data_IF_204836271798
#
_entry.id   IF_204836271798
#
_cell.length_a   1.000
_cell.length_b   1.000
_cell.length_c   1.000
_cell.angle_alpha   90.00
_cell.angle_beta   90.00
_cell.angle_gamma   90.00
#
_symmetry.space_group_name_H-M   'P 1'
#
loop_
_entity.id
_entity.type
_entity.pdbx_description
1 polymer ?
#
# COMPACT_ATOMS: atom_id res chain seq x y z
N UNK A 1 50.87 67.60 39.23
CA UNK A 1 51.34 67.79 38.11
C UNK A 1 51.08 66.71 37.29
N UNK A 2 50.04 66.28 36.65
CA UNK A 2 50.06 65.24 35.68
C UNK A 2 48.56 66.12 34.48
N UNK A 3 49.39 66.21 33.47
CA UNK A 3 48.84 66.43 32.32
C UNK A 3 49.51 65.00 30.71
N UNK A 4 48.71 64.84 30.13
CA UNK A 4 49.39 64.74 28.50
C UNK A 4 50.11 63.59 28.21
N UNK A 5 49.38 62.24 28.24
CA UNK A 5 49.11 61.16 27.84
C UNK A 5 47.60 60.79 27.10
N UNK A 6 46.51 61.75 26.78
CA UNK A 6 45.20 61.10 26.55
C UNK A 6 45.12 61.98 25.17
N UNK A 7 45.66 62.52 24.90
CA UNK A 7 45.27 63.27 23.10
C UNK A 7 46.23 62.90 21.46
N UNK A 8 46.53 61.65 22.01
CA UNK A 8 46.89 60.76 21.02
C UNK A 8 46.02 59.89 20.24
N UNK A 9 44.87 59.23 20.93
CA UNK A 9 43.76 57.98 20.97
C UNK A 9 42.33 58.41 19.96
N UNK A 10 42.74 59.67 20.22
CA UNK A 10 41.22 60.48 19.76
C UNK A 10 41.49 61.14 18.63
N UNK A 11 42.62 61.05 18.17
CA UNK A 11 42.82 61.54 16.45
C UNK A 11 42.88 60.17 15.33
N UNK A 12 42.57 58.94 15.88
CA UNK A 12 43.31 57.55 15.43
C UNK A 12 41.75 57.45 14.89
N UNK A 13 40.61 57.72 16.18
CA UNK A 13 39.36 57.89 15.97
C UNK A 13 38.20 58.24 14.86
N UNK A 14 39.10 59.38 15.14
CA UNK A 14 38.17 60.66 14.10
C UNK A 14 38.43 60.64 12.59
N UNK A 15 39.53 59.84 11.75
CA UNK A 15 40.04 59.71 10.67
C UNK A 15 40.08 58.39 10.13
N UNK A 16 39.45 57.03 10.27
CA UNK A 16 39.03 56.13 9.92
C UNK A 16 38.01 56.26 9.35
N UNK A 17 37.89 55.79 7.41
CA UNK A 17 36.75 56.00 6.83
C UNK A 17 35.75 54.92 7.60
N UNK A 18 34.81 55.33 7.29
CA UNK A 18 33.61 54.77 7.87
C UNK A 18 33.65 53.19 6.97
N UNK A 19 34.37 52.20 7.38
CA UNK A 19 34.37 51.07 6.74
C UNK A 19 33.37 50.15 8.27
N UNK A 20 32.00 50.59 8.10
CA UNK A 20 31.33 49.59 8.47
C UNK A 20 31.72 48.35 7.51
N UNK A 21 32.77 47.70 7.73
CA UNK A 21 32.61 46.57 7.64
C UNK A 21 31.61 45.49 8.33
N UNK A 22 30.39 45.41 7.64
CA UNK A 22 29.47 44.57 7.90
C UNK A 22 30.51 43.12 8.29
N UNK A 23 30.65 42.46 9.09
CA UNK A 23 30.59 41.16 8.96
C UNK A 23 30.58 40.65 8.48
N UNK A 24 31.29 39.64 7.50
CA UNK A 24 30.81 38.56 6.76
C UNK A 24 29.83 37.97 7.92
N UNK A 25 28.44 37.62 7.41
CA UNK A 25 27.88 36.88 8.13
C UNK A 25 28.12 35.96 7.82
N UNK A 26 28.62 35.02 8.14
CA UNK A 26 29.57 33.88 7.57
C UNK A 26 28.52 32.90 7.15
N UNK A 27 28.55 32.60 5.95
CA UNK A 27 27.78 32.08 4.88
C UNK A 27 27.89 30.57 5.46
N UNK A 28 29.14 30.44 5.95
CA UNK A 28 29.43 28.77 6.74
C UNK A 28 28.27 28.68 7.93
N UNK A 29 28.40 29.70 8.70
CA UNK A 29 27.58 29.43 9.64
C UNK A 29 25.92 30.08 9.61
N UNK A 30 25.67 30.26 9.07
CA UNK A 30 24.14 30.70 8.09
C UNK A 30 23.99 29.10 7.44
N UNK A 31 24.53 29.13 6.79
CA UNK A 31 24.42 27.04 5.84
C UNK A 31 24.40 26.18 6.93
N UNK A 32 25.38 26.76 8.37
CA UNK A 32 25.09 25.34 9.76
C UNK A 32 23.84 25.32 10.38
N UNK A 33 23.31 26.86 10.44
CA UNK A 33 22.17 27.09 10.83
C UNK A 33 21.17 27.10 9.84
N UNK A 34 20.84 26.88 8.55
CA UNK A 34 19.66 26.39 7.65
C UNK A 34 20.11 25.58 6.67
N UNK A 35 21.14 24.71 6.97
CA UNK A 35 20.95 23.54 6.43
C UNK A 35 21.46 22.48 7.46
N UNK A 36 21.27 21.18 7.07
CA UNK A 36 21.72 19.94 7.07
C UNK A 36 21.84 19.15 8.33
N UNK A 37 20.70 19.02 9.61
CA UNK A 37 19.57 18.14 10.29
C UNK A 37 18.85 17.85 9.38
N UNK A 38 18.83 16.42 8.85
CA UNK A 38 17.63 16.11 7.75
C UNK A 38 16.13 16.04 8.08
N UNK A 39 15.12 16.36 7.25
CA UNK A 39 14.36 17.18 7.54
C UNK A 39 13.02 15.22 8.10
N UNK A 40 12.04 15.97 9.05
CA UNK A 40 11.41 14.81 9.17
C UNK A 40 10.32 14.86 9.08
N UNK A 41 9.38 14.50 8.46
CA UNK A 41 8.28 14.68 7.64
C UNK A 41 6.94 13.70 8.66
N UNK A 42 6.34 13.87 9.45
CA UNK A 42 5.31 12.62 10.10
C UNK A 42 3.83 13.11 9.43
N UNK A 43 2.93 12.09 9.18
CA UNK A 43 1.92 12.31 8.25
C UNK A 43 1.05 11.06 9.27
N UNK A 44 -0.20 11.03 9.57
CA UNK A 44 -0.69 10.35 10.37
C UNK A 44 -2.43 10.49 9.25
N UNK A 45 -2.72 9.70 8.86
CA UNK A 45 -4.05 9.44 8.47
C UNK A 45 -4.92 8.11 8.47
N UNK A 46 -6.32 7.89 8.61
CA UNK A 46 -6.92 6.44 8.06
C UNK A 46 -7.68 6.63 6.51
N UNK A 47 -7.39 6.01 6.00
CA UNK A 47 -8.28 5.77 4.73
C UNK A 47 -9.59 5.14 5.13
N UNK A 48 -10.65 6.30 4.15
CA UNK A 48 -12.21 5.32 4.69
C UNK A 48 -12.52 5.95 3.33
N UNK A 49 -13.21 5.27 2.37
CA UNK A 49 -14.36 5.59 1.60
C UNK A 49 -15.75 4.25 1.50
N UNK A 50 -17.04 5.12 0.94
CA UNK A 50 -17.61 4.48 0.50
C UNK A 50 -17.76 3.60 -0.58
N UNK A 51 -16.96 4.30 -1.50
CA UNK A 51 -17.19 3.79 -2.96
C UNK A 51 -15.91 4.05 -3.42
N UNK A 52 -15.17 2.50 -4.25
CA UNK A 52 -14.06 3.48 -5.03
C UNK A 52 -14.44 2.95 -6.56
N UNK A 53 -14.38 3.58 -7.84
CA UNK A 53 -14.87 2.96 -9.01
C UNK A 53 -14.16 3.02 -10.19
N UNK A 54 -13.75 1.73 -10.51
CA UNK A 54 -12.67 1.73 -11.92
C UNK A 54 -13.88 1.92 -12.43
N UNK A 55 -14.05 2.92 -13.79
CA UNK A 55 -14.91 3.11 -14.77
C UNK A 55 -14.43 2.92 -16.31
N UNK A 56 -15.03 1.83 -16.78
CA UNK A 56 -15.07 1.88 -18.19
C UNK A 56 -15.97 2.73 -19.14
N UNK A 57 -15.52 3.95 -19.94
CA UNK A 57 -16.51 4.85 -20.39
C UNK A 57 -16.94 4.77 -21.47
N UNK A 58 -16.45 4.03 -22.33
CA UNK A 58 -16.41 3.82 -23.98
C UNK A 58 -16.78 2.05 -24.40
N UNK A 59 -16.60 1.24 -23.35
CA UNK A 59 -16.51 -0.01 -22.97
C UNK A 59 -15.89 -0.63 -24.32
N UNK A 60 -15.43 -2.33 -24.92
CA UNK A 60 -14.54 -2.50 -25.41
C UNK A 60 -15.42 -2.65 -26.96
N UNK A 61 -14.78 -1.61 -27.83
CA UNK A 61 -14.90 -1.52 -29.68
C UNK A 61 -13.90 -1.76 -30.38
N UNK A 62 -14.14 -2.90 -30.51
CA UNK A 62 -12.92 -4.12 -31.34
C UNK A 62 -13.66 -4.98 -32.47
N UNK A 63 -13.62 -4.64 -33.53
CA UNK A 63 -14.36 -4.74 -34.87
C UNK A 63 -14.09 -6.95 -34.83
N UNK A 64 -13.50 -7.43 -34.17
CA UNK A 64 -13.43 -8.98 -34.01
C UNK A 64 -14.29 -9.64 -33.24
N UNK A 65 -15.57 -9.08 -33.00
CA UNK A 65 -16.70 -9.98 -31.75
C UNK A 65 -17.78 -9.91 -32.72
N UNK A 66 -18.27 -10.76 -32.39
CA UNK A 66 -20.41 -11.47 -33.29
C UNK A 66 -20.89 -11.14 -32.15
N UNK A 67 -21.33 -10.66 -31.19
CA UNK A 67 -22.40 -10.43 -30.11
C UNK A 67 -22.29 -8.99 -29.45
N UNK A 68 -23.40 -8.63 -28.54
CA UNK A 68 -23.81 -7.55 -28.55
C UNK A 68 -22.64 -6.21 -27.67
N UNK A 69 -22.05 -5.66 -29.17
CA UNK A 69 -21.41 -4.30 -28.57
C UNK A 69 -21.43 -4.03 -27.26
N UNK A 70 -20.19 -4.28 -27.18
CA UNK A 70 -19.78 -3.90 -25.08
C UNK A 70 -19.37 -2.44 -25.46
N UNK A 71 -19.56 -1.99 -26.26
CA UNK A 71 -19.16 -0.39 -26.32
C UNK A 71 -20.22 0.20 -25.14
N UNK A 72 -20.75 -0.39 -23.66
CA UNK A 72 -21.63 0.27 -23.15
C UNK A 72 -20.65 0.51 -21.71
N UNK A 73 -20.88 1.43 -21.76
CA UNK A 73 -20.03 2.02 -20.09
C UNK A 73 -20.56 1.14 -18.81
N UNK A 74 -19.16 0.29 -18.19
CA UNK A 74 -19.35 -0.15 -17.36
C UNK A 74 -17.79 0.07 -16.31
N UNK A 75 -17.94 -0.63 -14.88
CA UNK A 75 -17.43 -0.77 -14.18
C UNK A 75 -17.29 -1.57 -12.96
N UNK A 76 -15.72 -1.48 -12.00
CA UNK A 76 -15.54 -2.38 -10.58
C UNK A 76 -15.45 -1.23 -9.95
N UNK A 77 -16.37 -1.60 -8.76
CA UNK A 77 -16.34 -0.73 -7.92
C UNK A 77 -16.29 -1.55 -6.30
N UNK A 78 -15.50 -1.12 -5.90
CA UNK A 78 -15.27 -1.89 -4.24
C UNK A 78 -16.03 -0.95 -3.18
N UNK A 79 -16.77 -1.64 -2.20
CA UNK A 79 -17.48 -0.69 -1.23
C UNK A 79 -17.29 -1.67 -0.14
N UNK A 80 -18.15 -1.37 0.44
CA UNK A 80 -18.82 -2.27 2.01
C UNK A 80 -19.50 -3.61 1.36
N UNK A 81 -19.93 -4.66 2.16
CA UNK A 81 -20.41 -6.14 2.29
C UNK A 81 -21.82 -6.06 1.70
N UNK A 82 -22.32 -6.46 0.95
CA UNK A 82 -23.84 -5.94 1.03
C UNK A 82 -24.61 -6.86 1.88
N UNK A 83 -25.86 -6.87 2.09
CA UNK A 83 -26.43 -7.56 2.19
C UNK A 83 -26.33 -7.12 4.44
N UNK A 84 -25.49 -6.41 4.12
CA UNK A 84 -25.38 -6.23 6.31
C UNK A 84 -26.81 -5.18 6.41
N UNK A 85 -26.96 -5.19 7.68
CA UNK A 85 -27.70 -4.90 8.46
C UNK A 85 -27.54 -3.28 8.58
N UNK A 86 -26.25 -2.81 8.55
CA UNK A 86 -25.59 -1.53 8.56
C UNK A 86 -24.45 -1.27 7.57
N UNK A 87 -24.74 -0.36 6.57
CA UNK A 87 -24.01 0.27 5.84
C UNK A 87 -22.36 0.58 6.28
N UNK A 88 -21.15 -0.53 6.24
CA UNK A 88 -20.07 -0.31 7.05
C UNK A 88 -19.01 0.48 5.82
N UNK A 89 -18.66 1.79 5.67
CA UNK A 89 -17.37 2.34 4.46
C UNK A 89 -16.18 0.98 5.00
N UNK A 90 -15.60 1.36 3.34
CA UNK A 90 -14.44 0.42 3.29
C UNK A 90 -12.96 1.43 4.30
N UNK A 91 -12.54 0.74 5.15
CA UNK A 91 -11.21 1.33 5.45
C UNK A 91 -9.72 0.53 5.65
N UNK A 92 -8.68 1.61 6.09
CA UNK A 92 -7.62 0.89 6.06
C UNK A 92 -6.95 1.80 6.98
N UNK A 93 -6.90 1.18 8.22
CA UNK A 93 -6.18 1.63 9.46
C UNK A 93 -5.21 1.40 9.43
N UNK A 94 -4.49 1.70 10.82
CA UNK A 94 -3.36 0.58 11.46
C UNK A 94 -3.61 0.02 12.71
N UNK A 95 -2.97 -0.93 13.12
CA UNK A 95 -3.60 -1.83 14.77
C UNK A 95 -1.77 -1.78 15.43
N UNK A 96 -2.78 -1.38 16.78
CA UNK A 96 -1.58 -1.53 17.70
C UNK A 96 -2.17 -2.57 18.98
N UNK A 97 -1.68 -3.69 18.49
CA UNK A 97 -2.05 -5.31 18.63
C UNK A 97 -2.79 -5.57 17.84
N UNK A 98 -4.50 -6.00 18.61
CA UNK A 98 -5.38 -6.54 18.17
C UNK A 98 -6.33 -5.25 17.21
N UNK A 99 -6.60 -4.08 18.20
CA UNK A 99 -6.97 -2.43 18.08
C UNK A 99 -6.98 -1.66 16.91
N UNK A 100 -7.41 -1.17 16.27
CA UNK A 100 -7.15 -0.13 15.39
C UNK A 100 -6.92 1.01 15.99
N UNK A 101 -5.84 1.81 15.03
CA UNK A 101 -4.95 2.99 15.71
C UNK A 101 -5.22 3.69 14.26
N UNK A 102 -4.96 5.24 14.64
CA UNK A 102 -4.08 6.12 13.46
C UNK A 102 -3.19 5.50 12.28
N UNK A 103 -3.10 5.34 11.33
CA UNK A 103 -2.53 5.32 10.64
C UNK A 103 -1.01 6.07 10.39
N UNK A 104 0.51 5.67 10.94
CA UNK A 104 1.18 6.98 10.87
C UNK A 104 2.43 6.45 10.02
N UNK A 105 2.95 7.41 9.37
CA UNK A 105 4.33 7.09 8.69
C UNK A 105 5.32 8.64 8.92
N UNK A 106 6.56 7.98 9.25
CA UNK A 106 7.55 9.03 8.98
C UNK A 106 8.23 9.45 7.64
N UNK A 107 8.29 10.09 7.63
CA UNK A 107 9.65 9.94 6.26
C UNK A 107 11.26 11.00 7.26
N UNK A 108 12.36 10.57 7.33
CA UNK A 108 13.71 11.15 7.42
C UNK A 108 14.33 11.42 6.42
N UNK A 109 14.30 12.91 5.97
CA UNK A 109 15.00 13.14 4.41
C UNK A 109 16.55 13.79 5.13
N UNK A 110 17.49 12.85 4.60
CA UNK A 110 18.51 13.42 4.44
C UNK A 110 19.63 14.16 2.99
N UNK A 111 19.74 15.01 3.22
CA UNK A 111 20.70 15.47 1.45
C UNK A 111 21.98 15.82 1.87
N UNK A 112 22.60 15.38 3.12
CA UNK A 112 24.22 15.97 3.20
C UNK A 112 24.63 14.21 3.55
N UNK A 113 24.23 13.19 3.75
CA UNK A 113 24.50 11.67 3.82
C UNK A 113 25.29 11.18 2.45
N UNK A 114 26.08 11.97 2.95
CA UNK A 114 28.02 10.98 2.46
C UNK A 114 28.66 12.35 1.91
N UNK A 115 29.62 12.12 2.80
CA UNK A 115 31.29 12.62 2.17
C UNK A 115 31.30 12.14 1.14
N UNK A 116 32.25 12.34 -0.14
CA UNK A 116 32.58 12.04 -1.26
C UNK A 116 33.34 10.79 -0.61
N UNK A 117 34.07 10.89 0.31
CA UNK A 117 34.54 9.75 0.75
C UNK A 117 33.80 8.50 1.31
N UNK A 118 32.49 8.12 1.10
CA UNK A 118 31.68 7.30 1.49
C UNK A 118 30.86 6.48 0.09
N UNK A 119 30.92 7.59 -1.12
CA UNK A 119 30.17 7.43 -1.83
C UNK A 119 28.14 7.67 -1.90
N UNK A 120 28.49 9.06 -1.50
CA UNK A 120 27.07 9.59 -0.91
C UNK A 120 26.07 9.85 -2.02
N UNK A 121 24.71 9.41 -1.28
CA UNK A 121 23.84 9.48 -1.99
C UNK A 121 23.34 11.80 -1.63
N UNK A 122 22.96 11.89 -3.06
CA UNK A 122 22.56 13.19 -2.71
C UNK A 122 21.02 13.62 -2.26
N UNK A 123 20.45 12.24 -2.35
CA UNK A 123 19.59 12.25 -0.70
C UNK A 123 18.54 10.72 -0.91
N UNK A 124 19.41 10.92 1.14
CA UNK A 124 18.77 9.80 1.56
C UNK A 124 17.10 9.74 1.94
N UNK A 125 15.83 8.96 1.81
CA UNK A 125 15.10 9.29 2.47
C UNK A 125 14.37 8.06 3.13
N UNK A 126 14.78 7.95 4.48
CA UNK A 126 13.82 6.55 5.03
C UNK A 126 12.50 6.93 5.28
N UNK A 127 11.62 6.23 4.90
CA UNK A 127 10.28 6.00 5.18
C UNK A 127 10.27 4.57 6.40
N UNK A 128 9.41 4.85 7.46
CA UNK A 128 9.28 4.02 8.99
C UNK A 128 7.83 4.18 9.02
N UNK A 129 7.41 3.46 10.11
CA UNK A 129 6.35 3.43 10.25
C UNK A 129 6.14 4.00 12.17
N UNK A 130 5.25 4.61 12.80
CA UNK A 130 5.24 4.98 14.11
C UNK A 130 5.41 3.96 15.06
N UNK A 131 5.77 3.98 15.78
CA UNK A 131 6.21 2.87 17.51
C UNK A 131 4.76 2.17 17.61
N UNK A 132 3.65 3.22 17.48
CA UNK A 132 2.41 2.13 17.77
C UNK A 132 1.59 1.32 16.58
N UNK A 133 2.32 1.53 15.75
CA UNK A 133 1.87 0.78 14.46
C UNK A 133 2.59 -0.49 14.63
N UNK A 134 1.38 -1.58 14.54
CA UNK A 134 1.90 -3.32 14.75
C UNK A 134 1.20 -4.29 13.49
N UNK A 135 0.80 -3.45 12.68
CA UNK A 135 -0.16 -3.93 11.28
C UNK A 135 -0.91 -2.58 10.57
N UNK A 136 -1.53 -3.57 9.78
CA UNK A 136 -2.05 -2.78 8.93
C UNK A 136 -3.72 -3.39 9.33
N UNK A 137 -4.90 -2.84 8.82
CA UNK A 137 -6.17 -3.60 8.65
C UNK A 137 -7.28 -2.92 7.18
N UNK A 138 -7.39 -3.77 6.95
CA UNK A 138 -8.79 -3.48 5.99
C UNK A 138 -9.88 -4.26 6.60
N UNK A 139 -10.74 -3.19 6.42
CA UNK A 139 -12.28 -3.49 6.63
C UNK A 139 -13.05 -4.55 5.95
N UNK A 140 -13.42 -5.63 6.18
CA UNK A 140 -14.58 -6.14 5.11
C UNK A 140 -14.85 -5.38 4.00
N UNK A 141 -14.87 -5.84 2.82
CA UNK A 141 -15.00 -5.27 1.43
C UNK A 141 -15.73 -6.15 0.46
N UNK A 142 -16.87 -5.53 -0.50
CA UNK A 142 -16.47 -6.56 -1.95
C UNK A 142 -16.42 -6.08 -2.77
N UNK A 143 -15.88 -6.23 -4.12
CA UNK A 143 -15.43 -5.92 -5.39
C UNK A 143 -17.14 -6.44 -6.45
N UNK A 144 -17.52 -5.39 -6.75
CA UNK A 144 -18.93 -5.37 -7.76
C UNK A 144 -18.18 -4.86 -9.27
N UNK A 145 -19.33 -5.69 -9.89
CA UNK A 145 -19.56 -5.37 -11.77
C UNK A 145 -20.95 -4.51 -11.67
N UNK A 146 -20.63 -3.39 -12.42
CA UNK A 146 -21.53 -2.55 -12.41
C UNK A 146 -21.92 -2.34 -13.45
N UNK A 147 -22.92 -1.90 -13.78
CA UNK A 147 -23.49 -1.34 -15.23
C UNK A 147 -23.94 0.19 -15.28
N UNK A 148 -24.15 0.89 -16.09
CA UNK A 148 -23.95 2.46 -16.21
C UNK A 148 -24.91 3.01 -15.40
N UNK A 149 -26.03 2.80 -14.86
CA UNK A 149 -27.29 2.95 -14.31
C UNK A 149 -26.56 3.36 -12.82
N UNK A 150 -26.06 2.25 -12.49
CA UNK A 150 -25.47 2.54 -10.71
C UNK A 150 -24.18 3.23 -10.78
N UNK A 151 -23.14 3.57 -11.72
CA UNK A 151 -22.24 4.67 -11.73
C UNK A 151 -22.33 5.89 -11.37
N UNK A 152 -21.46 6.37 -11.02
CA UNK A 152 -21.16 8.10 -10.65
C UNK A 152 -20.57 8.23 -12.04
N UNK A 153 -21.33 9.60 -12.47
CA UNK A 153 -20.82 10.10 -13.72
C UNK A 153 -20.15 11.55 -13.99
N UNK A 154 -18.94 11.52 -14.74
CA UNK A 154 -18.62 13.43 -14.84
C UNK A 154 -18.97 13.15 -16.48
N UNK A 155 -19.52 14.55 -16.48
CA UNK A 155 -19.90 15.33 -17.79
C UNK A 155 -19.63 16.44 -17.73
N UNK A 156 -18.70 17.10 -18.41
CA UNK A 156 -17.84 18.31 -18.44
C UNK A 156 -17.24 18.62 -16.68
N UNK A 157 -17.96 20.09 -16.47
CA UNK A 157 -17.18 20.21 -15.01
C UNK A 157 -18.26 19.71 -13.70
N UNK A 158 -19.13 18.47 -14.22
CA UNK A 158 -20.10 18.23 -13.49
C UNK A 158 -19.83 16.95 -12.72
N UNK A 159 -19.46 16.81 -11.58
CA UNK A 159 -20.01 15.27 -11.15
C UNK A 159 -20.54 14.61 -10.61
N UNK A 160 -21.52 13.72 -11.00
CA UNK A 160 -22.92 13.57 -10.18
C UNK A 160 -22.36 12.02 -9.44
N UNK A 161 -22.55 12.07 -8.54
CA UNK A 161 -22.22 10.52 -7.51
C UNK A 161 -23.74 9.20 -7.58
N UNK A 162 -23.29 8.49 -7.79
CA UNK A 162 -24.41 7.32 -7.60
C UNK A 162 -23.70 6.33 -6.57
N UNK A 163 -24.99 5.73 -6.31
CA UNK A 163 -24.53 4.46 -5.11
C UNK A 163 -24.94 3.31 -5.91
N UNK A 164 -24.14 2.35 -6.09
CA UNK A 164 -24.67 0.70 -6.18
C UNK A 164 -25.54 0.33 -4.97
N UNK A 165 -25.68 1.05 -4.43
CA UNK A 165 -26.85 0.36 -3.08
C UNK A 165 -28.30 1.49 -3.62
N UNK A 166 -29.59 0.54 -3.77
CA UNK A 166 -30.44 1.16 -3.72
C UNK A 166 -30.71 1.92 -2.75
N UNK A 167 -31.29 1.05 -1.44
CA UNK A 167 -31.59 1.31 0.09
C UNK A 167 -30.23 0.62 0.84
N UNK A 168 -29.87 1.47 1.81
CA UNK A 168 -28.93 0.56 2.55
C UNK A 168 -27.95 -0.06 2.31
N UNK A 169 -27.79 -1.70 2.29
CA UNK A 169 -26.65 -2.49 1.89
C UNK A 169 -27.29 -3.41 0.85
N UNK A 170 -28.04 -3.34 -0.22
CA UNK A 170 -28.97 -3.19 -0.94
C UNK A 170 -28.94 -3.10 -2.58
N UNK A 171 -28.26 -4.49 -3.05
CA UNK A 171 -27.63 -3.90 -4.75
C UNK A 171 -28.61 -3.19 -5.24
N UNK A 172 -28.59 -2.52 -6.51
CA UNK A 172 -29.24 -2.10 -7.51
C UNK A 172 -29.33 -3.58 -8.58
N UNK A 173 -30.06 -3.43 -9.29
CA UNK A 173 -30.30 -4.43 -10.10
C UNK A 173 -29.40 -4.27 -11.49
N UNK A 174 -28.91 -3.81 -11.76
CA UNK A 174 -27.12 -3.98 -12.86
C UNK A 174 -26.18 -3.79 -11.91
N UNK A 175 -25.87 -3.99 -10.59
CA UNK A 175 -24.84 -4.63 -9.69
C UNK A 175 -25.15 -6.15 -9.63
N UNK A 176 -23.78 -6.63 -9.86
CA UNK A 176 -23.70 -8.46 -8.88
C UNK A 176 -22.34 -7.99 -8.45
N UNK A 177 -22.40 -8.62 -6.79
CA UNK A 177 -21.25 -9.16 -6.33
C UNK A 177 -20.00 -9.88 -7.20
N UNK A 178 -18.89 -10.16 -7.03
CA UNK A 178 -17.96 -10.62 -7.68
C UNK A 178 -16.77 -11.51 -6.51
N UNK A 179 -16.51 -10.81 -6.12
CA UNK A 179 -15.54 -10.87 -4.52
C UNK A 179 -15.70 -10.21 -3.47
N UNK A 180 -16.14 -11.37 -1.96
CA UNK A 180 -16.49 -10.89 -0.36
C UNK A 180 -15.16 -11.30 -0.01
N UNK A 181 -14.77 -10.01 0.77
CA UNK A 181 -13.50 -10.01 1.68
C UNK A 181 -13.95 -9.77 2.79
N UNK A 182 -13.35 -11.07 3.96
CA UNK A 182 -13.88 -10.92 5.25
C UNK A 182 -13.05 -9.62 6.40
N UNK A 183 -12.29 -9.19 5.42
CA UNK A 183 -11.47 -7.93 6.07
C UNK A 183 -10.07 -8.82 6.00
N UNK A 184 -9.24 -8.05 6.04
CA UNK A 184 -7.43 -8.14 5.49
C UNK A 184 -6.74 -7.28 6.77
N UNK A 185 -5.82 -8.48 7.52
CA UNK A 185 -4.95 -8.15 8.84
C UNK A 185 -3.27 -8.51 8.08
N UNK A 186 -2.90 -7.30 8.38
CA UNK A 186 -1.42 -7.22 7.68
C UNK A 186 -0.80 -7.01 9.50
N UNK A 187 0.04 -8.47 10.06
CA UNK A 187 0.80 -8.20 11.22
C UNK A 187 2.07 -7.83 10.73
N UNK A 188 2.96 -7.24 11.39
CA UNK A 188 3.72 -6.94 11.09
C UNK A 188 5.07 -7.31 12.47
N UNK A 189 6.14 -7.72 12.17
CA UNK A 189 6.91 -8.57 13.10
C UNK A 189 7.86 -7.10 13.95
N UNK A 190 8.29 -7.38 14.98
CA UNK A 190 9.25 -6.11 15.61
C UNK A 190 9.91 -5.64 15.04
N UNK A 191 10.52 -6.28 14.12
CA UNK A 191 11.43 -5.63 13.07
C UNK A 191 10.41 -5.18 11.96
N UNK A 192 9.23 -4.19 12.51
CA UNK A 192 8.64 -3.46 10.87
C UNK A 192 8.84 -3.26 9.81
N UNK A 193 8.48 -3.27 9.07
CA UNK A 193 8.57 -2.90 7.85
C UNK A 193 8.82 -1.32 7.64
N UNK A 194 10.00 -1.27 6.96
CA UNK A 194 10.90 0.63 6.64
C UNK A 194 10.76 0.15 4.82
N UNK A 195 11.39 1.46 4.27
CA UNK A 195 11.80 1.73 3.35
C UNK A 195 12.53 2.70 3.25
N UNK A 196 13.99 2.35 2.53
CA UNK A 196 14.68 3.37 2.36
C UNK A 196 15.02 3.35 0.80
N UNK A 197 15.11 5.05 0.18
CA UNK A 197 14.37 5.32 -1.09
C UNK A 197 16.44 6.73 -1.26
N UNK A 198 16.92 5.87 -2.11
CA UNK A 198 18.16 6.62 -2.39
C UNK A 198 18.49 7.45 -3.60
N UNK A 199 18.97 8.47 -3.84
CA UNK A 199 19.04 8.92 -4.76
C UNK A 199 20.06 9.36 -5.17
N UNK A 200 20.97 9.30 -6.25
CA UNK A 200 22.66 9.69 -6.54
C UNK A 200 23.75 9.09 -6.28
N UNK A 201 23.50 8.34 -5.03
CA UNK A 201 24.95 7.58 -4.67
C UNK A 201 25.80 6.47 -5.68
N UNK A 202 26.79 6.37 -5.56
CA UNK A 202 28.22 5.66 -6.82
C UNK A 202 29.17 4.93 -6.14
N UNK A 203 29.33 3.58 -6.61
CA UNK A 203 27.28 2.94 -7.66
C UNK A 203 26.24 2.95 -7.08
N UNK A 204 25.62 3.18 -8.15
CA UNK A 204 24.48 3.28 -8.42
C UNK A 204 24.04 1.70 -7.35
N UNK A 205 23.37 2.16 -6.62
CA UNK A 205 22.93 0.82 -5.63
C UNK A 205 21.24 0.67 -6.01
N UNK A 206 20.34 -0.18 -5.80
CA UNK A 206 19.10 -0.39 -5.70
C UNK A 206 18.64 1.25 -4.96
N UNK A 207 17.44 1.87 -6.18
CA UNK A 207 16.89 3.41 -5.67
C UNK A 207 16.35 2.80 -4.64
N UNK A 208 15.34 1.82 -4.24
CA UNK A 208 14.59 1.68 -3.42
C UNK A 208 14.88 0.59 -2.08
N UNK A 209 15.27 0.39 -1.18
CA UNK A 209 15.67 -0.52 -0.53
C UNK A 209 14.52 -1.48 0.54
N UNK A 210 14.56 -2.55 0.82
CA UNK A 210 13.28 -2.32 1.78
C UNK A 210 14.33 -3.40 3.24
N UNK A 211 13.27 -3.05 4.16
CA UNK A 211 13.80 -3.97 5.37
C UNK A 211 12.43 -4.25 6.50
N UNK A 212 12.82 -4.60 8.09
CA UNK A 212 11.67 -5.38 8.61
C UNK A 212 11.53 -6.21 8.01
N UNK A 213 9.80 -6.98 8.54
CA UNK A 213 9.22 -8.35 8.87
C UNK A 213 8.01 -8.24 8.56
N UNK A 214 7.20 -9.28 7.55
CA UNK A 214 5.93 -9.17 8.20
C UNK A 214 5.83 -10.64 8.84
N UNK A 215 4.68 -10.38 9.91
CA UNK A 215 4.50 -11.36 10.58
C UNK A 215 3.51 -12.49 9.63
N UNK A 216 2.69 -11.81 9.21
CA UNK A 216 1.49 -12.60 8.69
C UNK A 216 0.71 -11.53 7.59
N UNK A 217 0.06 -12.17 7.09
CA UNK A 217 -1.46 -11.95 6.14
C UNK A 217 -1.93 -12.73 6.41
N UNK A 218 -3.16 -12.19 7.12
CA UNK A 218 -4.62 -13.21 7.88
C UNK A 218 -3.98 -14.60 8.45
N UNK A 219 -3.19 -14.29 9.03
CA UNK A 219 -2.05 -14.97 10.18
C UNK A 219 -3.42 -15.61 11.05
N UNK A 220 -3.98 -15.23 11.63
CA UNK A 220 -5.01 -15.74 12.63
C UNK A 220 -5.94 -16.70 12.83
N UNK A 221 -5.85 -17.90 13.56
CA UNK A 221 -7.02 -19.11 13.23
C UNK A 221 -6.98 -19.38 11.69
N UNK A 222 -7.90 -19.54 11.64
CA UNK A 222 -7.80 -20.56 9.84
C UNK A 222 -7.40 -19.34 8.51
N UNK A 223 -7.63 -18.10 8.81
CA UNK A 223 -7.48 -17.02 7.77
C UNK A 223 -8.44 -16.06 7.67
N UNK A 224 -8.42 -14.74 6.46
CA UNK A 224 -9.49 -14.38 6.41
C UNK A 224 -10.11 -15.35 5.19
N UNK A 225 -11.63 -15.07 5.34
CA UNK A 225 -12.73 -15.72 4.18
C UNK A 225 -12.78 -14.50 3.03
N UNK A 226 -12.43 -15.53 1.90
CA UNK A 226 -12.29 -14.87 0.78
C UNK A 226 -13.43 -15.70 -0.13
N UNK A 227 -14.41 -15.05 -0.69
CA UNK A 227 -15.22 -15.67 -1.75
C UNK A 227 -15.99 -14.72 -3.39
N UNK A 228 -15.43 -16.04 -4.24
CA UNK A 228 -15.91 -15.95 -5.34
C UNK A 228 -17.40 -15.88 -5.06
N UNK A 229 -18.12 -14.74 -5.60
CA UNK A 229 -19.69 -14.56 -5.77
C UNK A 229 -20.10 -14.72 -6.70
N UNK A 230 -21.10 -16.19 -7.06
CA UNK A 230 -21.38 -16.21 -8.03
C UNK A 230 -23.54 -15.84 -7.81
N UNK A 231 -23.90 -16.35 -6.73
CA UNK A 231 -25.16 -15.95 -6.69
C UNK A 231 -25.54 -15.75 -5.01
N UNK A 232 -26.60 -15.85 -4.38
CA UNK A 232 -27.36 -15.58 -2.98
C UNK A 232 -28.01 -17.01 -2.73
N UNK A 233 -28.33 -17.68 -1.84
CA UNK A 233 -28.72 -18.64 -1.09
C UNK A 233 -30.72 -18.11 -1.77
N UNK A 234 -31.69 -17.13 -1.70
CA UNK A 234 -32.21 -16.50 -2.61
C UNK A 234 -31.80 -15.91 -3.96
N UNK A 235 -32.00 -16.41 -5.12
CA UNK A 235 -31.39 -15.77 -6.25
C UNK A 235 -31.71 -14.15 -6.45
N UNK A 236 -30.46 -13.58 -6.88
CA UNK A 236 -30.22 -11.80 -6.59
C UNK A 236 -30.68 -11.52 -5.10
N UNK A 237 -31.00 -12.11 -3.82
CA UNK A 237 -31.09 -11.48 -2.79
C UNK A 237 -30.07 -11.20 -1.59
N UNK A 238 -28.69 -10.27 -2.34
CA UNK A 238 -27.47 -10.04 -1.43
C UNK A 238 -28.01 -10.11 0.03
N UNK A 239 -29.07 -10.07 0.73
CA UNK A 239 -29.39 -10.26 2.26
C UNK A 239 -29.27 -11.98 2.57
N UNK A 240 -29.71 -12.36 1.77
CA UNK A 240 -29.40 -13.95 1.81
C UNK A 240 -28.06 -14.35 2.20
N UNK A 241 -27.92 -15.93 2.86
CA UNK A 241 -25.89 -16.51 2.35
C UNK A 241 -25.63 -16.68 1.16
N UNK A 242 -24.39 -16.01 0.63
CA UNK A 242 -23.66 -15.53 -0.71
C UNK A 242 -23.60 -17.51 -0.79
N UNK A 243 -23.55 -17.65 -2.31
CA UNK A 243 -23.02 -18.97 -3.00
C UNK A 243 -22.01 -18.48 -4.01
N UNK A 244 -21.03 -19.41 -3.81
CA UNK A 244 -19.65 -19.44 -4.68
C UNK A 244 -18.58 -20.22 -4.32
N UNK A 245 -17.31 -20.02 -4.79
CA UNK A 245 -16.22 -20.58 -4.18
C UNK A 245 -15.48 -19.55 -3.26
N UNK A 246 -15.45 -20.58 -2.01
CA UNK A 246 -14.63 -19.28 -1.01
C UNK A 246 -13.42 -20.88 0.36
N UNK A 247 -13.08 -19.80 0.38
CA UNK A 247 -11.81 -20.38 1.42
C UNK A 247 -11.19 -19.00 2.10
N UNK A 248 -10.48 -19.38 3.14
CA UNK A 248 -9.56 -18.70 4.36
C UNK A 248 -8.18 -18.63 3.65
N UNK A 249 -7.63 -17.49 3.27
CA UNK A 249 -6.31 -17.31 3.05
C UNK A 249 -5.88 -17.19 4.04
N UNK A 250 -4.55 -17.73 3.84
CA UNK A 250 -3.73 -17.08 4.82
C UNK A 250 -1.89 -17.42 4.76
N UNK A 251 -1.68 -16.38 4.71
CA UNK A 251 0.29 -16.38 4.71
C UNK A 251 0.58 -16.31 5.91
N UNK A 252 1.93 -16.90 5.92
CA UNK A 252 2.66 -16.53 7.65
C UNK A 252 4.11 -16.78 7.16
N UNK A 253 4.92 -16.41 8.04
CA UNK A 253 6.27 -16.88 8.23
C UNK A 253 6.11 -18.30 8.38
N UNK A 254 7.50 -18.85 8.26
CA UNK A 254 7.82 -20.40 8.32
C UNK A 254 8.47 -20.94 10.18
N UNK A 255 7.92 -21.88 10.41
CA UNK A 255 8.17 -22.25 11.96
C UNK A 255 8.50 -20.67 13.56
N UNK A 256 7.85 -20.02 12.91
CA UNK A 256 7.88 -19.02 14.12
C UNK A 256 8.78 -17.98 13.43
N UNK A 257 9.47 -17.95 12.76
CA UNK A 257 9.51 -16.56 12.16
C UNK A 257 9.23 -16.09 11.15
N UNK A 258 9.41 -14.37 10.84
CA UNK A 258 8.62 -13.74 9.81
C UNK A 258 9.00 -13.49 9.00
N UNK A 259 8.59 -13.16 7.61
CA UNK A 259 8.90 -13.08 6.57
C UNK A 259 9.32 -11.56 6.47
N UNK A 260 10.92 -11.50 6.45
CA UNK A 260 11.81 -10.38 6.69
C UNK A 260 12.11 -9.98 4.92
N UNK A 261 11.60 -8.51 4.67
CA UNK A 261 12.08 -7.73 3.97
C UNK A 261 13.21 -7.38 3.57
N UNK A 262 14.28 -7.84 4.16
CA UNK A 262 15.96 -6.97 3.79
C UNK A 262 16.20 -7.71 2.45
N UNK A 263 16.81 -6.98 1.60
CA UNK A 263 17.64 -7.92 0.38
C UNK A 263 16.52 -7.79 -0.70
N UNK A 264 14.97 -7.24 -0.20
CA UNK A 264 13.99 -6.81 -1.35
C UNK A 264 14.61 -5.43 -2.12
N UNK A 265 14.51 -5.03 -3.15
CA UNK A 265 14.94 -4.01 -3.51
C UNK A 265 13.76 -3.55 -5.29
N UNK A 266 13.85 -1.82 -5.26
CA UNK A 266 13.47 -1.48 -6.44
C UNK A 266 14.05 -0.33 -6.73
N UNK A 267 13.90 -0.52 -7.89
CA UNK A 267 14.59 0.77 -8.49
C UNK A 267 14.81 1.24 -10.03
N UNK A 268 14.75 2.13 -10.92
CA UNK A 268 14.61 2.84 -12.39
C UNK A 268 16.37 2.05 -12.70
N UNK A 269 16.32 1.63 -14.20
CA UNK A 269 17.65 0.67 -14.55
C UNK A 269 17.62 1.03 -15.76
N UNK A 270 18.82 1.88 -16.55
CA UNK A 270 18.51 2.62 -17.84
C UNK A 270 18.68 1.06 -18.77
N UNK A 271 18.80 1.26 -20.07
CA UNK A 271 18.73 0.93 -21.25
C UNK A 271 20.53 -0.37 -21.34
N UNK A 272 20.18 -1.29 -21.09
CA UNK A 272 21.41 -1.93 -21.52
C UNK A 272 21.82 -2.67 -22.60
N UNK A 273 22.40 -2.13 -23.83
CA UNK A 273 22.33 -2.25 -25.09
C UNK A 273 21.08 -1.80 -26.01
N UNK A 274 21.41 -2.35 -27.10
CA UNK A 274 19.76 -2.19 -28.13
C UNK A 274 18.44 -2.47 -27.89
N UNK A 275 18.49 -3.43 -27.46
CA UNK A 275 17.18 -4.68 -26.93
C UNK A 275 16.52 -4.24 -25.85
N UNK A 276 17.55 -3.81 -24.97
CA UNK A 276 17.12 -3.73 -23.83
C UNK A 276 16.52 -1.90 -23.52
N UNK A 277 15.44 -1.65 -23.59
CA UNK A 277 14.48 -0.26 -23.32
C UNK A 277 14.68 0.20 -21.70
N UNK A 278 15.80 -0.45 -20.88
CA UNK A 278 15.69 0.22 -18.73
C UNK A 278 13.91 -0.14 -18.97
N UNK A 279 13.85 0.07 -17.51
CA UNK A 279 12.68 -0.14 -16.30
C UNK A 279 12.95 -0.16 -15.38
N UNK A 280 11.80 -0.45 -14.67
CA UNK A 280 11.17 -0.76 -13.10
C UNK A 280 11.75 -2.00 -13.47
N UNK A 281 12.84 -2.10 -11.84
CA UNK A 281 13.32 -3.35 -11.53
C UNK A 281 12.66 -3.41 -10.12
N UNK A 282 11.93 -4.81 -9.88
CA UNK A 282 12.18 -5.24 -8.40
C UNK A 282 12.10 -6.51 -8.01
N UNK A 283 12.89 -6.49 -7.39
CA UNK A 283 13.39 -7.76 -7.11
C UNK A 283 13.70 -8.22 -5.30
N UNK A 284 14.77 -9.24 -5.20
CA UNK A 284 15.49 -9.79 -4.22
C UNK A 284 16.37 -10.24 -4.24
N UNK A 285 17.80 -10.10 -3.47
CA UNK A 285 19.15 -10.40 -4.05
C UNK A 285 18.78 -12.25 -2.44
N UNK A 286 19.29 -13.29 -3.77
CA UNK A 286 19.18 -14.19 -3.07
C UNK A 286 18.58 -15.41 -3.00
N UNK A 287 17.95 -15.84 -1.79
CA UNK A 287 16.99 -16.48 -1.09
C UNK A 287 16.10 -15.94 -0.42
N UNK A 288 14.54 -15.86 -0.62
CA UNK A 288 14.16 -15.03 0.71
C UNK A 288 13.61 -15.68 1.69
N UNK A 289 13.11 -14.94 2.82
CA UNK A 289 12.96 -15.96 4.12
C UNK A 289 11.59 -16.85 3.73
N UNK A 290 11.94 -18.14 4.28
CA UNK A 290 10.81 -19.07 3.98
C UNK A 290 9.24 -18.66 4.50
N UNK A 291 7.89 -18.76 4.16
CA UNK A 291 6.85 -18.36 4.56
C UNK A 291 5.18 -19.72 3.97
N UNK A 292 4.64 -19.90 4.67
CA UNK A 292 3.56 -20.80 4.55
C UNK A 292 2.48 -19.86 3.90
N UNK A 293 1.77 -20.55 2.49
CA UNK A 293 0.64 -19.94 2.24
C UNK A 293 -0.36 -21.21 2.07
N UNK A 294 -1.46 -20.97 2.12
CA UNK A 294 -2.15 -21.58 2.68
C UNK A 294 -3.67 -20.97 2.14
N UNK A 295 -4.72 -22.10 1.44
CA UNK A 295 -6.33 -22.08 1.55
C UNK A 295 -6.56 -23.04 2.16
N UNK A 296 -7.46 -22.39 3.34
CA UNK A 296 -8.06 -23.07 4.39
C UNK A 296 -9.60 -23.42 3.65
N UNK A 297 -9.99 -24.21 4.24
CA UNK A 297 -11.63 -24.62 4.65
C UNK A 297 -12.15 -24.34 2.66
N UNK A 298 -11.68 -24.51 2.22
CA UNK A 298 -12.09 -24.43 0.57
C UNK A 298 -13.38 -24.83 0.06
N UNK A 299 -14.28 -24.44 0.11
CA UNK A 299 -16.06 -24.84 -0.12
C UNK A 299 -16.15 -24.54 -1.30
N UNK A 300 -17.25 -25.12 -2.03
CA UNK A 300 -17.90 -24.62 -3.32
C UNK A 300 -19.41 -24.70 -3.25
N UNK A 301 -20.24 -23.89 -3.25
CA UNK A 301 -21.23 -23.32 -2.98
C UNK A 301 -22.02 -22.93 -1.78
N UNK A 302 -23.06 -23.18 -1.37
CA UNK A 302 -23.63 -22.31 0.32
C UNK A 302 -22.92 -23.11 1.45
N UNK A 303 -22.38 -22.26 2.05
CA UNK A 303 -21.71 -22.74 3.35
C UNK A 303 -22.78 -23.29 4.39
N UNK A 304 -22.18 -24.62 5.24
CA UNK A 304 -22.68 -25.31 5.64
C UNK A 304 -24.00 -26.38 5.17
N UNK A 305 -24.30 -26.03 3.85
CA UNK A 305 -25.64 -26.99 3.32
C UNK A 305 -25.24 -28.19 3.08
N UNK A 306 -25.87 -29.21 3.63
CA UNK A 306 -25.49 -30.74 3.53
C UNK A 306 -26.43 -30.75 2.50
N UNK A 307 -26.76 -31.67 1.95
CA UNK A 307 -27.78 -32.60 0.47
C UNK A 307 -27.98 -33.80 1.05
N UNK A 308 -29.17 -34.14 1.24
CA UNK A 308 -29.40 -35.57 1.29
C UNK A 308 -28.82 -36.71 0.89
N UNK A 309 -27.95 -37.76 1.46
CA UNK A 309 -27.50 -38.87 0.58
C UNK A 309 -25.84 -38.53 0.08
N UNK A 310 -25.52 -37.57 1.03
CA UNK A 310 -24.02 -37.38 0.46
C UNK A 310 -23.43 -39.02 1.32
N UNK A 311 -21.86 -38.46 1.20
CA UNK A 311 -20.73 -39.55 1.43
C UNK A 311 -20.48 -39.39 3.10
N UNK A 312 -21.24 -39.87 4.09
CA UNK A 312 -20.21 -39.41 5.59
C UNK A 312 -20.67 -38.54 6.38
N UNK A 313 -21.67 -37.75 5.89
CA UNK A 313 -22.49 -36.56 6.43
C UNK A 313 -21.48 -35.53 6.33
N UNK A 314 -20.68 -35.80 5.33
CA UNK A 314 -19.63 -34.64 4.75
C UNK A 314 -20.25 -33.51 3.83
N UNK A 315 -20.15 -32.19 4.57
CA UNK A 315 -20.74 -30.49 3.70
C UNK A 315 -20.29 -31.15 2.62
N UNK A 316 -21.58 -30.92 1.28
CA UNK A 316 -21.33 -31.00 0.02
C UNK A 316 -20.17 -29.92 -0.38
N UNK A 317 -19.27 -30.36 -1.15
CA UNK A 317 -18.37 -29.51 -2.10
C UNK A 317 -17.17 -28.70 -0.85
N UNK A 318 -17.13 -29.31 0.37
CA UNK A 318 -15.35 -28.96 0.90
C UNK A 318 -14.11 -29.78 0.21
N UNK A 319 -13.58 -29.30 -0.30
CA UNK A 319 -12.05 -30.01 -0.95
C UNK A 319 -11.42 -29.62 0.25
N UNK A 320 -11.54 -29.31 0.94
CA UNK A 320 -10.30 -28.85 2.17
C UNK A 320 -9.35 -27.85 2.37
N UNK A 321 -8.11 -28.12 2.44
CA UNK A 321 -7.38 -26.85 2.73
C UNK A 321 -5.55 -27.18 1.68
N UNK A 322 -5.77 -26.37 1.07
CA UNK A 322 -4.18 -26.77 -0.24
C UNK A 322 -3.48 -25.78 0.29
N UNK A 323 -2.31 -25.88 -0.07
CA UNK A 323 -1.70 -25.09 0.17
C UNK A 323 0.36 -25.28 0.06
N UNK A 324 0.87 -24.21 0.36
CA UNK A 324 2.37 -25.05 0.61
C UNK A 324 3.14 -24.22 1.68
N UNK A 325 3.50 -25.22 2.98
CA UNK A 325 4.74 -24.71 3.73
C UNK A 325 6.12 -24.56 3.76
N UNK A 326 6.89 -24.11 4.39
CA UNK A 326 8.39 -23.36 3.76
C UNK A 326 9.13 -23.38 2.53
N UNK A 327 8.19 -22.17 1.50
CA UNK A 327 8.40 -21.86 0.01
C UNK A 327 9.22 -20.44 0.52
N UNK A 328 10.14 -20.98 -0.67
CA UNK A 328 11.33 -19.39 -0.74
C UNK A 328 11.25 -19.51 -2.04
N UNK A 329 11.51 -18.30 -2.33
CA UNK A 329 11.95 -17.70 -3.61
C UNK A 329 13.31 -17.74 -3.99
N UNK A 330 14.46 -17.79 -4.76
CA UNK A 330 15.54 -17.46 -4.98
C UNK A 330 15.76 -16.48 -6.54
N UNK A 331 16.52 -15.60 -6.38
CA UNK A 331 16.62 -14.81 -7.33
C UNK A 331 15.15 -13.95 -8.39
N UNK A 332 14.16 -13.58 -7.07
CA UNK A 332 13.50 -13.28 -7.94
C UNK A 332 13.53 -11.40 -8.57
N UNK A 333 13.44 -11.54 -9.63
CA UNK A 333 13.67 -10.63 -10.48
C UNK A 333 12.02 -10.14 -11.54
N UNK A 334 11.45 -9.05 -11.22
CA UNK A 334 10.59 -8.56 -12.22
C UNK A 334 11.05 -7.17 -12.70
N UNK A 335 10.79 -7.23 -14.20
CA UNK A 335 10.92 -5.89 -14.71
C UNK A 335 9.96 -5.14 -15.59
N UNK A 336 9.34 -4.09 -15.52
CA UNK A 336 8.23 -3.56 -15.90
C UNK A 336 9.16 -2.95 -16.81
N UNK A 337 8.87 -2.86 -18.12
CA UNK A 337 9.32 -2.07 -19.18
C UNK A 337 8.54 -1.20 -19.76
N UNK A 338 8.84 0.06 -21.36
CA UNK A 338 7.54 0.91 -21.78
C UNK A 338 6.69 1.67 -20.93
N UNK A 339 7.57 2.55 -20.25
CA UNK A 339 6.71 3.32 -19.34
C UNK A 339 7.26 4.62 -19.53
#
# INVERSE_FOLDING_TARGET
MNKNKKLGCLSLLLLSPLTMAMQPMDDQSLSAMTGQNGLTIGVQANVQFNQLAIIDNDGLSYGGYTSPSYTNRAGLVIAGVAGQATAMPVKVTALNGTTETTLGFKALVDTDAGTAATGGAFANIALGLNNNVTGIRISPFSIYTVGSGSLSNSSGSTYTRNSIFSSGTLLKSDVKELLRVGGIDIVFASNKPSINIQMGAAPQGHMVMFDGAIESICGTGTGCNIMLVSDYATSGNATTAPVGASFNFKLTGNNGNPFGLKGFYAGIYGPTGTTDKGGVIFGNTGTSNKFDLQLNNVLLGTSGAQQAGTFNNLPNASIGNIGMTGASVTNLQMKVSGM
#
